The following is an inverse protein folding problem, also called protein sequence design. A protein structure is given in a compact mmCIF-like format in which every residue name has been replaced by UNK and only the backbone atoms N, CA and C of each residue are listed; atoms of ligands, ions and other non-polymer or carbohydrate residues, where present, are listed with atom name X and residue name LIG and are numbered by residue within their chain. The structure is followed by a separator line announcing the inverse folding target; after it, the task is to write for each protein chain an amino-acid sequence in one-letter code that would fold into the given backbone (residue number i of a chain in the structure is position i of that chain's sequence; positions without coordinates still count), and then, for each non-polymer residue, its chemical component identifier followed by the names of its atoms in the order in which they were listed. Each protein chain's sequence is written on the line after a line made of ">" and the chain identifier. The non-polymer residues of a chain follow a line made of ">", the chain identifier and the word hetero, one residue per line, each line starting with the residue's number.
data_IF_742202448716
#
_entry.id   IF_742202448716
#
_cell.length_a   1.000
_cell.length_b   1.000
_cell.length_c   1.000
_cell.angle_alpha   90.00
_cell.angle_beta   90.00
_cell.angle_gamma   90.00
#
_symmetry.space_group_name_H-M   'P 1'
#
loop_
_entity.id
_entity.type
_entity.pdbx_description
1 polymer ?
#
# COMPACT_ATOMS: atom_id res chain seq x y z
N UNK A 1 -0.42 -15.34 -21.05
CA UNK A 1 -0.46 -13.52 -21.04
C UNK A 1 -0.90 -12.89 -19.98
N UNK A 2 0.49 -12.21 -19.21
CA UNK A 2 0.90 -11.70 -18.14
C UNK A 2 -0.22 -11.00 -17.79
N UNK A 3 -1.05 -11.59 -16.93
CA UNK A 3 -2.28 -10.17 -15.85
C UNK A 3 -2.36 -9.15 -15.68
N UNK A 4 -1.08 -8.48 -15.17
CA UNK A 4 0.04 -7.12 -15.01
C UNK A 4 -0.47 -6.58 -16.33
N UNK A 5 -0.28 -6.95 -17.22
CA UNK A 5 0.06 -6.29 -18.64
C UNK A 5 -1.11 -5.92 -18.76
N UNK A 6 -2.40 -6.15 -18.91
CA UNK A 6 -3.92 -5.69 -19.22
C UNK A 6 -3.81 -4.74 -18.44
N UNK A 7 -3.02 -4.68 -17.14
CA UNK A 7 -3.88 -3.15 -16.57
C UNK A 7 -2.32 -1.81 -16.83
N UNK A 8 -0.89 -2.26 -17.00
CA UNK A 8 -0.05 -0.92 -17.60
C UNK A 8 -0.81 -0.71 -19.14
N UNK A 9 -0.65 -1.64 -19.83
CA UNK A 9 -0.90 -1.31 -21.39
C UNK A 9 -2.10 -1.03 -22.22
N UNK A 10 -3.66 -0.58 -20.95
CA UNK A 10 -4.90 -0.88 -21.35
C UNK A 10 -4.91 0.74 -22.24
N UNK A 11 -4.44 1.30 -22.01
CA UNK A 11 -4.44 2.60 -23.09
C UNK A 11 -3.95 2.55 -24.74
N UNK A 12 -2.96 1.41 -24.70
CA UNK A 12 -2.04 1.19 -25.72
C UNK A 12 -2.91 -0.09 -26.75
N UNK A 13 -2.50 0.19 -27.66
CA UNK A 13 -2.27 -1.14 -29.14
C UNK A 13 -1.42 -2.23 -28.92
N UNK A 14 -1.31 -2.78 -29.13
CA UNK A 14 -0.14 -3.90 -29.40
C UNK A 14 0.56 -3.25 -30.13
N UNK A 15 0.38 -2.76 -31.09
CA UNK A 15 1.92 -2.62 -32.30
C UNK A 15 2.62 -1.07 -31.77
N UNK A 16 1.64 -0.54 -30.16
CA UNK A 16 2.26 0.68 -29.58
C UNK A 16 3.81 0.10 -29.15
N UNK A 17 3.62 -1.08 -28.25
CA UNK A 17 4.64 -1.36 -27.43
C UNK A 17 5.03 -2.60 -27.78
N UNK A 18 6.56 -2.77 -27.23
CA UNK A 18 7.28 -4.14 -26.87
C UNK A 18 7.19 -4.47 -25.67
N UNK A 19 7.45 -6.21 -25.31
CA UNK A 19 7.66 -6.19 -23.58
C UNK A 19 8.72 -7.31 -24.08
N UNK A 20 10.04 -7.63 -22.91
CA UNK A 20 10.69 -8.56 -22.93
C UNK A 20 10.52 -8.72 -21.58
N UNK A 21 11.13 -10.01 -21.26
CA UNK A 21 10.71 -10.94 -19.94
C UNK A 21 12.30 -11.46 -19.54
N UNK A 22 13.17 -11.11 -18.09
CA UNK A 22 14.13 -11.79 -17.87
C UNK A 22 13.54 -12.88 -16.90
N UNK A 23 14.36 -13.83 -16.85
CA UNK A 23 14.30 -15.14 -15.69
C UNK A 23 15.64 -15.07 -14.89
N UNK A 24 15.87 -14.39 -14.00
CA UNK A 24 16.85 -14.65 -13.03
C UNK A 24 16.75 -15.87 -12.20
N UNK A 25 17.63 -16.66 -12.35
CA UNK A 25 17.61 -17.68 -11.28
C UNK A 25 18.95 -18.01 -10.35
N UNK A 26 18.80 -18.08 -9.48
CA UNK A 26 19.59 -17.44 -8.48
C UNK A 26 20.58 -18.83 -8.27
N UNK A 27 21.58 -18.35 -8.28
CA UNK A 27 23.27 -19.22 -8.03
C UNK A 27 23.20 -20.27 -7.11
N UNK A 28 22.71 -19.61 -5.85
CA UNK A 28 22.48 -20.07 -4.64
C UNK A 28 21.06 -20.43 -4.61
N UNK A 29 20.94 -21.86 -4.58
CA UNK A 29 19.58 -22.35 -4.35
C UNK A 29 18.70 -22.20 -3.06
N UNK A 30 19.50 -22.07 -2.26
CA UNK A 30 18.87 -21.94 -0.93
C UNK A 30 19.09 -20.32 -0.41
N UNK A 31 18.80 -19.99 0.69
CA UNK A 31 19.45 -18.91 1.94
C UNK A 31 18.58 -19.30 3.25
N UNK A 32 19.51 -18.66 4.72
CA UNK A 32 18.60 -18.68 5.81
C UNK A 32 18.17 -17.91 6.03
N UNK A 33 16.53 -17.64 6.15
CA UNK A 33 15.99 -16.42 6.89
C UNK A 33 16.69 -16.35 7.93
N UNK A 34 16.71 -14.81 8.04
CA UNK A 34 17.31 -14.04 9.22
C UNK A 34 16.60 -13.75 10.34
N UNK A 35 15.44 -13.83 10.50
CA UNK A 35 14.37 -13.89 11.75
C UNK A 35 14.07 -14.97 12.14
N UNK A 36 13.84 -16.44 11.48
CA UNK A 36 13.45 -17.68 12.01
C UNK A 36 15.10 -18.41 11.91
N UNK A 37 15.99 -18.29 11.37
CA UNK A 37 17.24 -18.82 10.94
C UNK A 37 16.66 -20.34 10.46
N UNK A 38 15.04 -20.52 9.48
CA UNK A 38 14.94 -21.23 8.91
C UNK A 38 15.81 -21.32 7.46
N UNK A 39 16.26 -22.45 6.76
CA UNK A 39 16.72 -22.68 5.16
C UNK A 39 15.43 -22.43 4.24
N UNK A 40 15.31 -21.36 3.48
CA UNK A 40 14.24 -21.52 2.64
C UNK A 40 14.85 -21.49 1.02
N UNK A 41 13.75 -21.94 0.54
CA UNK A 41 14.47 -21.99 -0.95
C UNK A 41 14.23 -20.53 -1.92
N UNK A 42 15.19 -20.00 -2.63
CA UNK A 42 15.17 -19.27 -3.22
C UNK A 42 14.50 -19.22 -4.46
N UNK A 43 13.71 -18.38 -4.36
CA UNK A 43 12.49 -18.79 -5.88
C UNK A 43 13.47 -17.90 -7.12
N UNK A 44 13.46 -18.51 -8.26
CA UNK A 44 13.38 -16.87 -9.37
C UNK A 44 12.98 -16.08 -9.20
N UNK A 45 13.36 -14.72 -9.73
CA UNK A 45 12.35 -13.73 -10.19
C UNK A 45 12.35 -13.72 -11.47
N UNK A 46 11.17 -13.18 -12.16
CA UNK A 46 11.28 -12.29 -13.26
C UNK A 46 11.00 -11.09 -13.74
N UNK A 47 11.94 -10.15 -14.48
CA UNK A 47 11.64 -8.90 -14.34
C UNK A 47 10.52 -8.89 -15.84
N UNK A 48 9.97 -7.90 -15.37
CA UNK A 48 9.48 -7.36 -17.09
C UNK A 48 9.62 -6.23 -17.61
N UNK A 49 9.94 -5.99 -18.58
CA UNK A 49 10.55 -4.45 -19.09
C UNK A 49 9.91 -4.30 -20.37
N UNK A 50 9.40 -3.21 -20.32
CA UNK A 50 8.41 -2.42 -21.25
C UNK A 50 9.41 -1.51 -21.30
N UNK A 51 10.08 -1.15 -23.01
CA UNK A 51 10.39 0.01 -23.51
C UNK A 51 9.69 1.02 -23.08
N UNK A 52 10.09 2.58 -22.97
CA UNK A 52 9.53 3.79 -23.01
C UNK A 52 9.19 4.18 -24.25
N UNK A 53 9.14 3.57 -25.65
CA UNK A 53 9.10 3.88 -26.66
C UNK A 53 7.34 3.38 -27.31
N UNK A 54 6.89 4.45 -27.60
CA UNK A 54 5.67 3.92 -28.40
C UNK A 54 6.47 3.26 -30.26
N UNK A 55 5.91 2.25 -30.43
CA UNK A 55 6.72 1.80 -31.60
C UNK A 55 6.20 2.14 -32.60
N UNK A 56 4.95 3.00 -32.88
CA UNK A 56 4.00 3.58 -34.19
C UNK A 56 4.39 4.79 -34.33
N UNK A 57 4.84 5.45 -33.31
CA UNK A 57 5.38 7.20 -33.41
C UNK A 57 6.56 7.74 -33.12
N UNK A 58 7.29 6.45 -32.50
CA UNK A 58 8.59 7.11 -32.13
C UNK A 58 8.90 7.53 -30.19
N UNK A 59 7.74 8.28 -30.00
CA UNK A 59 7.75 9.28 -29.06
C UNK A 59 8.00 8.12 -27.71
N UNK A 60 7.90 9.28 -26.48
CA UNK A 60 7.95 8.55 -25.33
C UNK A 60 6.21 7.52 -25.20
N UNK A 61 6.36 6.40 -24.76
CA UNK A 61 4.93 5.73 -24.43
C UNK A 61 5.60 5.97 -23.05
N UNK A 62 4.71 6.31 -21.41
CA UNK A 62 4.69 6.24 -20.50
C UNK A 62 3.65 5.58 -19.63
N UNK A 63 3.42 4.38 -19.61
CA UNK A 63 2.14 4.19 -19.35
C UNK A 63 1.40 4.04 -17.43
N UNK A 64 2.74 4.70 -16.55
CA UNK A 64 3.01 4.89 -15.41
C UNK A 64 2.74 6.48 -15.00
N UNK A 65 3.52 7.39 -15.67
CA UNK A 65 3.31 8.89 -15.30
C UNK A 65 4.12 8.89 -14.30
N UNK A 66 3.81 9.90 -13.31
CA UNK A 66 4.17 9.83 -11.71
C UNK A 66 4.29 8.92 -11.07
N UNK A 67 4.78 7.86 -10.42
CA UNK A 67 4.20 6.57 -10.31
C UNK A 67 3.41 7.07 -8.66
N UNK A 68 3.65 7.94 -8.14
CA UNK A 68 2.80 8.19 -6.54
C UNK A 68 1.82 9.19 -6.72
N UNK A 69 1.24 9.63 -7.90
CA UNK A 69 -0.43 10.11 -8.11
C UNK A 69 -1.13 8.71 -8.30
N UNK A 70 -0.41 7.46 -8.59
CA UNK A 70 -1.38 6.62 -9.06
C UNK A 70 -0.91 5.20 -8.30
N UNK A 71 -0.47 5.32 -7.38
CA UNK A 71 0.77 4.21 -6.52
C UNK A 71 -1.25 3.58 -5.89
N UNK A 72 -2.17 4.06 -5.85
CA UNK A 72 -3.09 3.17 -5.20
C UNK A 72 -3.73 2.03 -6.29
N UNK A 73 -3.78 2.29 -7.20
CA UNK A 73 -4.23 1.36 -8.63
C UNK A 73 -3.33 0.19 -8.55
N UNK A 74 -2.04 0.62 -8.49
CA UNK A 74 -0.65 -0.63 -9.01
C UNK A 74 -1.11 -1.54 -7.61
N UNK A 75 -1.33 -0.96 -6.24
CA UNK A 75 -1.25 -1.93 -5.25
C UNK A 75 -2.70 -2.03 -5.33
N UNK A 76 -3.81 -2.04 -5.95
CA UNK A 76 -4.90 -2.50 -6.29
C UNK A 76 -4.46 -4.28 -7.44
N UNK A 77 -4.08 -3.59 -8.42
CA UNK A 77 -3.65 -4.57 -9.54
C UNK A 77 -2.48 -6.26 -8.50
N UNK A 78 -1.74 -5.31 -7.76
CA UNK A 78 -1.17 -6.31 -7.25
C UNK A 78 -1.80 -7.23 -6.06
N UNK A 79 -2.82 -6.27 -5.33
CA UNK A 79 -3.85 -7.14 -4.14
C UNK A 79 -4.87 -7.87 -4.99
N UNK A 80 -5.18 -7.89 -5.96
CA UNK A 80 -5.88 -8.09 -7.01
C UNK A 80 -5.21 -9.71 -7.55
N UNK A 81 -4.14 -9.83 -7.94
CA UNK A 81 -3.38 -10.39 -8.23
C UNK A 81 -2.48 -11.99 -7.31
N UNK A 82 -2.45 -11.01 -5.98
CA UNK A 82 -1.93 -11.61 -4.97
C UNK A 82 -2.97 -12.54 -4.12
N UNK A 83 -4.46 -12.32 -4.27
CA UNK A 83 -5.46 -12.06 -3.83
C UNK A 83 -6.37 -13.36 -4.64
N UNK A 84 -6.15 -13.55 -6.34
CA UNK A 84 -6.54 -13.92 -6.96
C UNK A 84 -5.75 -15.64 -7.37
N UNK A 85 -4.40 -15.48 -6.99
CA UNK A 85 -3.47 -16.55 -7.16
C UNK A 85 -2.88 -17.15 -5.91
N UNK A 86 -3.40 -16.76 -4.62
CA UNK A 86 -3.04 -17.07 -2.81
C UNK A 86 -1.55 -16.82 -3.11
N UNK A 87 -0.90 -15.75 -3.91
CA UNK A 87 0.65 -14.97 -3.50
C UNK A 87 0.46 -13.78 -2.45
N UNK A 88 1.81 -14.54 -2.01
CA UNK A 88 2.13 -13.56 -0.22
C UNK A 88 1.99 -12.33 -1.09
N UNK A 89 1.46 -11.55 -0.23
CA UNK A 89 1.12 -9.98 -0.15
C UNK A 89 2.17 -8.64 0.63
N UNK A 90 2.75 -7.62 -0.39
CA UNK A 90 3.56 -6.61 0.87
C UNK A 90 2.61 -6.15 2.12
N UNK A 91 1.64 -6.45 1.85
CA UNK A 91 1.04 -5.59 3.29
C UNK A 91 1.25 -6.40 4.42
N UNK A 92 1.38 -7.84 3.93
CA UNK A 92 1.96 -8.94 5.45
C UNK A 92 3.30 -9.20 5.51
N UNK A 93 4.24 -8.33 4.51
CA UNK A 93 5.46 -8.50 4.59
C UNK A 93 6.23 -7.26 4.78
N UNK A 94 6.02 -6.16 5.67
CA UNK A 94 6.16 -4.80 5.61
C UNK A 94 7.96 -4.43 6.03
N UNK A 95 8.08 -4.16 4.79
CA UNK A 95 9.89 -4.07 4.99
C UNK A 95 9.94 -2.72 6.03
N UNK A 96 10.33 -2.87 6.82
CA UNK A 96 11.11 -1.72 7.67
C UNK A 96 11.66 -2.36 8.85
N UNK A 97 12.48 -1.08 9.25
CA UNK A 97 13.07 -1.55 10.91
C UNK A 97 12.60 -1.36 11.69
N UNK A 98 12.36 -2.91 12.66
CA UNK A 98 11.09 -2.83 13.73
C UNK A 98 11.91 -1.71 14.89
N UNK A 99 13.34 -1.90 15.26
CA UNK A 99 14.01 -1.03 16.66
C UNK A 99 13.99 0.27 15.96
N UNK A 100 13.61 0.78 14.66
CA UNK A 100 13.97 2.47 14.74
C UNK A 100 12.28 3.35 14.77
N UNK A 101 11.48 3.65 15.44
CA UNK A 101 10.41 3.88 15.38
C UNK A 101 10.15 5.34 14.17
N UNK A 102 11.26 5.69 13.61
CA UNK A 102 11.05 6.66 12.15
C UNK A 102 10.96 5.61 10.83
N UNK A 103 11.84 4.48 11.08
CA UNK A 103 11.28 3.49 10.09
C UNK A 103 10.12 2.94 10.21
N UNK A 104 9.27 2.43 11.38
CA UNK A 104 8.12 2.12 11.94
C UNK A 104 7.26 2.89 11.01
N UNK A 105 7.35 4.05 11.84
CA UNK A 105 6.32 5.31 11.25
C UNK A 105 6.06 5.71 10.10
N UNK A 106 7.23 5.71 9.23
CA UNK A 106 7.30 5.93 7.68
C UNK A 106 6.17 4.80 6.86
N UNK A 107 6.07 3.72 7.74
CA UNK A 107 5.27 2.62 6.94
C UNK A 107 3.57 2.90 7.00
N UNK A 108 3.62 3.97 8.56
CA UNK A 108 2.27 4.53 9.04
C UNK A 108 1.86 6.06 8.55
N UNK A 109 2.06 6.18 6.85
CA UNK A 109 1.77 7.09 6.36
C UNK A 109 0.48 7.36 6.05
N UNK A 110 -0.27 9.09 5.74
CA UNK A 110 -1.88 9.19 5.54
C UNK A 110 -2.88 8.65 6.38
N UNK A 111 -3.51 7.45 6.00
CA UNK A 111 -5.11 7.08 6.58
C UNK A 111 -4.56 6.46 8.18
N UNK A 112 -3.72 5.35 8.45
CA UNK A 112 -3.34 5.32 9.27
C UNK A 112 -3.03 5.40 10.74
N UNK A 113 -3.19 7.17 10.96
CA UNK A 113 -3.48 7.74 12.22
C UNK A 113 -4.91 8.41 11.30
N UNK A 114 -5.80 8.60 10.77
CA UNK A 114 -6.53 9.90 10.68
C UNK A 114 -7.35 10.11 11.74
N UNK A 115 -7.76 11.14 12.05
CA UNK A 115 -8.94 11.64 13.30
C UNK A 115 -7.69 12.33 14.20
N UNK A 116 -8.50 12.41 15.31
CA UNK A 116 -8.30 13.16 16.65
C UNK A 116 -6.85 12.29 17.07
N UNK A 117 -6.05 13.14 17.77
CA UNK A 117 -4.71 12.61 18.57
C UNK A 117 -3.77 11.80 17.68
N UNK A 118 -3.51 12.13 16.57
CA UNK A 118 -2.42 11.55 15.67
C UNK A 118 -1.36 11.68 16.71
N UNK A 119 -0.97 13.24 16.49
CA UNK A 119 0.78 12.93 17.73
C UNK A 119 0.88 12.31 18.60
N UNK A 120 -0.31 12.18 19.66
CA UNK A 120 -0.29 11.50 20.71
C UNK A 120 -0.01 9.90 20.38
N UNK A 121 -0.43 9.03 18.93
CA UNK A 121 -0.36 8.07 18.54
C UNK A 121 0.75 7.74 18.21
N UNK A 122 1.55 8.76 17.62
CA UNK A 122 3.28 8.61 17.17
C UNK A 122 3.87 8.90 18.21
N UNK A 123 3.77 9.47 19.01
CA UNK A 123 4.56 9.32 20.74
C UNK A 123 4.30 8.22 21.07
N UNK A 124 3.46 7.46 21.10
CA UNK A 124 3.24 6.15 21.89
C UNK A 124 4.03 5.22 21.06
N UNK A 125 4.09 5.40 20.16
CA UNK A 125 4.60 3.91 18.77
C UNK A 125 6.46 4.28 19.11
N UNK A 126 6.73 5.40 19.81
CA UNK A 126 8.58 5.39 20.25
C UNK A 126 8.63 5.24 20.94
N UNK A 127 7.74 5.76 22.63
CA UNK A 127 7.46 4.85 23.63
C UNK A 127 7.68 3.31 23.68
N UNK A 128 6.73 2.46 22.64
CA UNK A 128 6.89 1.15 22.90
C UNK A 128 8.19 0.93 22.53
N UNK A 129 8.81 1.32 21.54
CA UNK A 129 9.99 0.77 20.73
C UNK A 129 11.31 1.30 21.42
N UNK A 130 11.40 2.12 22.20
CA UNK A 130 12.12 2.71 22.94
C UNK A 130 12.30 2.27 24.58
N UNK A 131 11.47 1.68 25.13
CA UNK A 131 10.73 1.00 26.50
C UNK A 131 10.77 -0.08 26.27
N UNK A 132 11.41 -0.78 24.55
CA UNK A 132 11.04 -1.97 24.92
C UNK A 132 9.71 -3.04 25.06
N UNK A 133 8.71 -2.36 24.96
CA UNK A 133 7.04 -3.17 25.37
C UNK A 133 7.15 -4.61 24.69
N UNK A 134 6.94 -5.59 25.10
CA UNK A 134 6.67 -6.41 24.20
C UNK A 134 5.50 -7.28 24.65
N UNK A 135 4.91 -6.64 25.85
CA UNK A 135 3.58 -7.47 26.18
C UNK A 135 2.69 -6.34 26.24
N UNK A 136 1.11 -7.64 26.23
CA UNK A 136 0.07 -6.77 26.29
C UNK A 136 -0.14 -5.51 27.61
N UNK A 137 0.47 -6.29 29.06
CA UNK A 137 -0.08 -5.64 29.80
C UNK A 137 1.00 -4.19 29.89
N UNK A 138 2.01 -4.69 29.40
CA UNK A 138 3.26 -3.69 29.48
C UNK A 138 2.81 -2.51 28.42
N UNK A 139 1.95 -2.81 27.47
CA UNK A 139 1.55 -2.10 26.87
C UNK A 139 0.21 -1.05 27.67
N UNK A 140 -0.48 -1.97 27.74
CA UNK A 140 -1.63 -1.13 28.72
C UNK A 140 -1.58 -0.46 29.81
N UNK A 141 -0.13 -0.76 30.43
CA UNK A 141 0.25 -0.16 31.60
C UNK A 141 1.04 1.38 30.94
N UNK A 142 1.78 1.26 30.23
CA UNK A 142 1.81 2.37 29.34
C UNK A 142 1.30 3.33 28.87
N UNK A 143 -0.24 2.46 28.23
CA UNK A 143 -1.12 3.68 27.54
C UNK A 143 -1.60 4.59 28.66
N UNK A 144 -2.06 3.66 30.21
CA UNK A 144 -2.56 4.60 31.42
C UNK A 144 -1.71 5.85 31.92
N UNK A 145 -0.34 5.67 31.78
CA UNK A 145 0.55 7.08 32.15
C UNK A 145 -0.57 8.21 31.76
N UNK A 146 -1.12 8.07 29.97
CA UNK A 146 -1.52 9.31 29.37
C UNK A 146 -2.97 9.52 29.88
N UNK A 147 -3.35 8.55 30.84
CA UNK A 147 -5.14 9.35 30.70
C UNK A 147 -6.04 7.99 31.38
N UNK A 148 -7.20 8.47 31.48
CA UNK A 148 -8.28 6.99 31.96
C UNK A 148 -8.05 6.20 31.10
N UNK A 149 -8.13 4.51 30.80
CA UNK A 149 -8.19 3.70 29.92
C UNK A 149 -9.63 3.00 30.22
N UNK A 150 -10.22 1.76 29.28
CA UNK A 150 -10.72 1.26 29.21
C UNK A 150 -10.47 0.46 27.66
N UNK A 151 -10.79 -0.84 28.58
CA UNK A 151 -10.58 -2.15 27.80
C UNK A 151 -11.63 -2.79 26.74
N UNK A 152 -12.04 -2.25 25.65
CA UNK A 152 -13.24 -2.81 24.72
C UNK A 152 -12.59 -3.87 23.93
N UNK A 153 -13.93 -5.29 23.93
CA UNK A 153 -14.45 -6.38 23.06
C UNK A 153 -13.22 -7.19 24.40
N UNK A 154 -12.74 -6.79 25.42
CA UNK A 154 -12.54 -7.61 26.61
C UNK A 154 -12.86 -9.50 26.36
N UNK A 155 -11.69 -10.25 26.32
CA UNK A 155 -11.58 -11.54 25.83
C UNK A 155 -11.99 -11.40 24.67
N UNK A 156 -12.25 -11.09 23.30
CA UNK A 156 -12.04 -11.36 22.34
C UNK A 156 -10.87 -11.23 21.46
N UNK A 157 -11.10 -11.64 20.32
CA UNK A 157 -9.70 -11.18 19.05
C UNK A 157 -10.20 -10.09 18.93
N UNK A 158 -10.90 -9.15 18.47
CA UNK A 158 -11.16 -7.88 18.64
C UNK A 158 -10.73 -7.04 19.90
N UNK A 159 -10.25 -7.68 20.50
CA UNK A 159 -9.77 -6.77 22.11
C UNK A 159 -8.66 -5.50 21.77
N UNK A 160 -8.72 -4.10 22.43
CA UNK A 160 -8.15 -2.75 22.34
C UNK A 160 -8.78 -2.15 23.74
N UNK A 161 -7.92 -1.05 23.84
CA UNK A 161 -7.56 -0.39 24.40
C UNK A 161 -7.74 0.98 24.17
N UNK A 162 -8.41 1.45 24.75
CA UNK A 162 -9.02 3.39 24.42
C UNK A 162 -8.54 3.88 25.50
N UNK A 163 -7.81 5.15 25.55
CA UNK A 163 -7.96 6.47 26.72
C UNK A 163 -8.16 7.58 26.22
N UNK A 164 -8.78 7.75 27.53
CA UNK A 164 -9.40 9.42 27.27
C UNK A 164 -8.53 10.29 28.12
N UNK A 165 -7.26 11.04 26.91
CA UNK A 165 -6.68 12.14 27.75
C UNK A 165 -7.17 13.24 28.03
N UNK A 166 -5.83 13.85 29.14
CA UNK A 166 -6.50 15.02 30.03
C UNK A 166 -6.79 16.20 28.75
N UNK A 167 -8.18 16.51 29.46
CA UNK A 167 -9.07 17.78 28.51
C UNK A 167 -9.73 17.03 27.36
N UNK A 168 -9.97 15.81 27.37
CA UNK A 168 -10.58 14.92 26.08
C UNK A 168 -11.85 14.75 26.66
N UNK A 169 -12.84 15.22 25.49
CA UNK A 169 -14.91 14.88 26.12
C UNK A 169 -14.82 13.19 25.77
N UNK A 170 -13.75 12.71 24.93
CA UNK A 170 -14.19 11.30 24.24
C UNK A 170 -13.31 10.52 24.27
N UNK A 171 -12.73 9.17 24.28
CA UNK A 171 -11.52 8.25 24.13
C UNK A 171 -11.42 8.07 23.05
N UNK A 172 -9.94 8.42 22.91
CA UNK A 172 -9.25 7.55 21.61
C UNK A 172 -8.86 6.33 21.54
N UNK A 173 -9.33 5.58 20.44
CA UNK A 173 -9.50 4.19 20.69
C UNK A 173 -8.07 3.53 19.90
N UNK A 174 -7.44 2.82 20.31
CA UNK A 174 -5.95 2.29 19.86
C UNK A 174 -6.30 1.22 18.94
N UNK A 175 -7.02 1.19 18.05
CA UNK A 175 -7.52 -0.03 16.82
C UNK A 175 -6.31 -0.21 16.25
N UNK A 176 -5.81 0.91 15.83
CA UNK A 176 -4.32 0.73 14.70
C UNK A 176 -3.54 -0.85 14.82
N UNK A 177 -3.44 -1.42 13.56
CA UNK A 177 -2.46 -2.56 13.39
C UNK A 177 -1.58 -2.33 14.85
N UNK A 178 -0.73 -1.52 14.61
CA UNK A 178 0.97 -0.79 15.18
C UNK A 178 0.43 -0.88 16.87
N UNK A 179 -0.73 -0.92 17.60
CA UNK A 179 -1.13 -1.05 18.99
C UNK A 179 -2.10 -2.34 19.00
N UNK A 180 -1.54 -3.25 18.09
CA UNK A 180 -2.38 -4.63 17.94
C UNK A 180 -0.92 -6.22 18.62
N UNK A 181 -1.44 -6.93 18.97
CA UNK A 181 -0.24 -8.04 19.44
C UNK A 181 1.03 -8.30 18.71
N UNK A 182 0.25 -8.42 16.97
CA UNK A 182 1.17 -8.14 15.94
C UNK A 182 2.43 -7.81 16.10
N UNK A 183 2.23 -6.37 16.03
CA UNK A 183 3.20 -5.49 16.69
C UNK A 183 3.68 -5.25 17.70
N UNK A 184 3.04 -5.46 19.01
CA UNK A 184 3.32 -4.77 20.36
C UNK A 184 4.23 -6.29 20.89
N UNK A 185 3.51 -7.69 20.38
CA UNK A 185 3.89 -8.50 21.44
C UNK A 185 5.21 -9.63 19.79
N UNK A 186 4.19 -9.64 18.81
CA UNK A 186 5.61 -10.11 18.05
C UNK A 186 6.43 -9.52 16.87
N UNK A 187 6.28 -8.31 16.81
CA UNK A 187 7.20 -7.22 16.32
C UNK A 187 7.04 -7.57 15.06
N UNK A 188 5.99 -7.75 14.55
CA UNK A 188 5.20 -7.96 13.53
C UNK A 188 4.85 -6.72 12.46
N UNK A 189 5.25 -5.86 11.93
CA UNK A 189 4.32 -4.86 10.80
C UNK A 189 3.76 -5.94 9.80
N UNK A 190 2.12 -5.31 10.07
CA UNK A 190 1.06 -5.87 8.82
C UNK A 190 0.39 -4.57 8.89
N UNK A 191 -0.14 -4.67 7.48
CA UNK A 191 -1.14 -4.00 6.91
C UNK A 191 -2.70 -4.71 6.98
N UNK A 192 -4.07 -4.27 7.08
CA UNK A 192 -4.73 -5.27 7.19
C UNK A 192 -5.06 -5.66 5.15
N UNK A 193 -5.33 -6.77 5.00
CA UNK A 193 -5.44 -7.02 3.80
C UNK A 193 -6.22 -5.80 2.84
N UNK A 194 -5.84 -5.64 1.51
CA UNK A 194 -6.72 -4.96 1.05
C UNK A 194 -8.03 -5.16 0.66
N UNK A 195 -9.21 -4.47 1.05
CA UNK A 195 -10.61 -4.84 0.73
C UNK A 195 -10.89 -5.47 -0.82
N UNK A 196 -11.74 -6.37 -0.87
CA UNK A 196 -12.29 -6.68 -2.11
C UNK A 196 -12.88 -5.46 -2.78
N UNK A 197 -13.53 -4.80 -2.00
CA UNK A 197 -14.74 -3.61 -2.85
C UNK A 197 -13.38 -2.17 -3.64
N UNK A 198 -12.94 -2.52 -2.00
CA UNK A 198 -11.66 -0.83 -3.02
C UNK A 198 -10.72 -1.76 -3.70
N UNK A 199 -10.80 -2.84 -4.36
CA UNK A 199 -9.67 -3.39 -5.44
C UNK A 199 -10.67 -3.21 -6.54
N UNK A 200 -12.14 -3.21 -6.38
CA UNK A 200 -12.82 -3.60 -7.52
C UNK A 200 -12.87 -1.71 -7.96
N UNK A 201 -13.16 -1.15 -6.76
CA UNK A 201 -13.30 -0.16 -7.41
C UNK A 201 -12.57 0.58 -8.41
N UNK A 202 -11.42 0.21 -7.40
CA UNK A 202 -9.73 0.86 -8.20
C UNK A 202 -9.39 0.27 -9.45
N UNK A 203 -9.79 -0.92 -9.89
CA UNK A 203 -9.62 -1.68 -11.26
C UNK A 203 -10.97 -1.03 -12.49
N UNK A 204 -12.04 -0.81 -11.24
CA UNK A 204 -13.56 0.27 -12.58
C UNK A 204 -12.40 1.09 -13.14
N UNK A 205 -12.15 1.58 -12.09
CA UNK A 205 -11.91 3.58 -12.27
C UNK A 205 -10.76 3.25 -13.48
N UNK A 206 -9.65 2.49 -13.45
CA UNK A 206 -8.57 2.36 -14.59
C UNK A 206 -8.76 2.36 -15.51
N UNK A 207 -9.02 2.15 -16.04
CA UNK A 207 -9.65 2.08 -17.51
C UNK A 207 -9.50 3.78 -18.19
N UNK A 208 -9.92 4.64 -17.77
CA UNK A 208 -10.33 6.02 -18.05
C UNK A 208 -8.91 6.93 -17.55
N UNK A 209 -8.44 6.21 -16.50
CA UNK A 209 -7.25 6.63 -15.82
C UNK A 209 -5.94 6.48 -16.68
N UNK A 210 -5.73 5.57 -17.34
CA UNK A 210 -4.93 5.05 -18.30
C UNK A 210 -4.87 5.69 -19.63
N UNK A 211 -6.11 5.94 -19.84
CA UNK A 211 -6.17 6.97 -20.98
C UNK A 211 -5.87 8.69 -20.73
N UNK A 212 -6.10 9.02 -19.42
CA UNK A 212 -5.60 10.54 -19.05
C UNK A 212 -4.32 10.40 -19.29
N UNK A 213 -3.60 9.31 -18.73
CA UNK A 213 -2.32 8.90 -18.08
C UNK A 213 -1.58 9.29 -19.79
N UNK A 214 -2.29 8.71 -20.95
CA UNK A 214 -1.87 8.62 -22.43
C UNK A 214 -2.27 10.24 -23.25
N UNK A 215 -3.24 10.24 -22.66
CA UNK A 215 -4.06 11.36 -23.78
C UNK A 215 -3.95 12.63 -23.17
N UNK A 216 -4.25 12.52 -21.69
CA UNK A 216 -4.51 14.09 -21.14
C UNK A 216 -3.33 14.97 -20.84
N UNK A 217 -2.42 14.03 -20.16
CA UNK A 217 -1.37 14.41 -19.35
C UNK A 217 0.12 15.10 -19.42
N UNK A 218 -0.32 14.63 -21.26
CA UNK A 218 0.72 14.76 -22.35
C UNK A 218 0.32 15.80 -23.68
N UNK A 219 -0.80 16.20 -23.43
CA UNK A 219 -1.83 17.38 -23.93
C UNK A 219 -1.51 18.39 -23.68
N UNK A 220 -1.84 19.39 -24.78
CA UNK A 220 -1.58 21.04 -24.53
C UNK A 220 -2.23 21.36 -23.72
N UNK A 221 -2.64 22.74 -22.54
CA UNK A 221 -2.82 23.40 -22.07
C UNK A 221 -4.03 23.39 -22.29
N UNK A 222 -4.91 24.11 -23.33
CA UNK A 222 -6.02 24.41 -24.05
C UNK A 222 -6.76 23.05 -23.89
N UNK A 223 -6.26 21.85 -24.20
CA UNK A 223 -7.17 20.31 -24.23
C UNK A 223 -6.97 20.02 -23.11
N UNK A 224 -5.93 20.22 -21.80
CA UNK A 224 -6.24 19.85 -20.46
C UNK A 224 -7.31 20.40 -20.02
N UNK A 225 -7.47 22.04 -19.95
CA UNK A 225 -9.08 22.97 -19.48
C UNK A 225 -9.60 22.18 -20.26
N UNK A 226 -9.79 22.17 -21.58
CA UNK A 226 -11.08 21.16 -21.83
C UNK A 226 -11.79 20.27 -21.31
N UNK A 227 -10.23 19.43 -21.17
CA UNK A 227 -11.04 18.00 -20.61
C UNK A 227 -11.54 18.26 -18.89
N UNK A 228 -11.00 19.19 -18.46
CA UNK A 228 -11.12 19.36 -17.21
C UNK A 228 -12.27 20.28 -16.77
N UNK A 229 -12.93 20.73 -17.70
CA UNK A 229 -14.33 21.32 -17.49
C UNK A 229 -15.61 20.52 -18.05
N UNK A 230 -15.54 19.78 -18.49
CA UNK A 230 -15.97 18.28 -19.03
C UNK A 230 -16.97 17.72 -18.27
N UNK A 231 -17.88 17.41 -19.16
CA UNK A 231 -19.01 16.11 -18.18
C UNK A 231 -18.17 15.00 -17.73
N UNK A 232 -18.62 14.32 -16.87
CA UNK A 232 -18.30 13.00 -17.17
C UNK A 232 -18.21 11.86 -18.36
N UNK A 233 -19.58 11.99 -18.87
CA UNK A 233 -19.52 11.48 -20.20
C UNK A 233 -18.85 11.97 -21.09
N UNK A 234 -18.46 13.38 -21.52
CA UNK A 234 -17.99 14.02 -22.45
C UNK A 234 -16.34 13.93 -21.83
N UNK A 235 -16.03 13.57 -21.03
CA UNK A 235 -14.66 12.99 -20.76
C UNK A 235 -14.24 11.74 -21.71
N UNK A 236 -15.18 10.90 -21.11
CA UNK A 236 -15.44 9.16 -21.83
C UNK A 236 -15.54 9.66 -23.14
N UNK A 237 -16.17 10.29 -23.61
CA UNK A 237 -16.07 10.75 -25.64
C UNK A 237 -13.83 11.51 -26.13
N UNK A 238 -13.98 12.40 -24.92
CA UNK A 238 -12.78 12.68 -25.32
C UNK A 238 -11.24 11.64 -25.32
N UNK A 239 -12.20 10.98 -24.81
CA UNK A 239 -10.93 10.01 -24.41
C UNK A 239 -10.90 8.19 -25.21
N UNK A 240 -11.98 8.46 -26.20
CA UNK A 240 -12.82 7.21 -27.34
C UNK A 240 -11.55 7.24 -28.03
N UNK A 241 -10.45 7.35 -28.33
CA UNK A 241 -8.93 7.35 -29.76
C UNK A 241 -8.71 6.11 -29.56
#
# INVERSE_FOLDING_TARGET
>A
KFLCMNFFMHAYKPEEFNLYAEAHLPKMKTVTDRKTGEVIDRKPHIHIIIPRINLLSGNEANPVDVYKNHEKYFEAFQEHINQKYGLSSPRENVRADIADAASVLSRYKGDDFYGKNRQFKQELVKQVIERGVTSRADFYALVAEHGETRIRNEGKDTEYISVKLPGDAKGTNLKDTIFQDDFIVRRELKKPPLEASVIQERLLAWPQRAREIKYVNKATPKFRKAYSEASPEDRVRLLAK
#
